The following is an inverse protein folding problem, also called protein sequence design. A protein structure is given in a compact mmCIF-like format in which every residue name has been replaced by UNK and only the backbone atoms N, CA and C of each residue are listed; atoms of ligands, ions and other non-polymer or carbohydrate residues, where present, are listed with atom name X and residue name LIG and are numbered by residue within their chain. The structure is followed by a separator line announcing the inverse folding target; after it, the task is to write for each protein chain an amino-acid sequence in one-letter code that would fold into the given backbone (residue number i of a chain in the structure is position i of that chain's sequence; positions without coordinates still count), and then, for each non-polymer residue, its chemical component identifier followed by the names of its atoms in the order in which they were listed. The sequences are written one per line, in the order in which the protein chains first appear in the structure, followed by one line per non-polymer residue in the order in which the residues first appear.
data_IF_169253484887
#
_entry.id   IF_169253484887
#
_cell.length_a   1.000
_cell.length_b   1.000
_cell.length_c   1.000
_cell.angle_alpha   90.00
_cell.angle_beta   90.00
_cell.angle_gamma   90.00
#
_symmetry.space_group_name_H-M   'P 1'
#
loop_
_entity.id
_entity.type
_entity.pdbx_description
1 polymer ?
#
# COMPACT_ATOMS: atom_id res chain seq x y z
N UNK A 1 -3.78 -34.50 3.80
CA UNK A 1 -2.58 -35.04 2.99
C UNK A 1 -2.23 -35.69 1.81
N UNK A 2 -3.15 -36.45 1.60
CA UNK A 2 -3.34 -37.74 0.45
C UNK A 2 -2.13 -37.38 -0.88
N UNK A 3 -2.41 -35.93 -1.06
CA UNK A 3 -1.45 -35.55 -1.92
C UNK A 3 -0.21 -34.89 -2.43
N UNK A 4 0.36 -35.43 -1.18
CA UNK A 4 1.77 -34.85 -0.52
C UNK A 4 2.95 -36.23 -0.87
N UNK A 5 3.84 -36.41 -1.55
CA UNK A 5 4.88 -37.28 -1.15
C UNK A 5 5.33 -37.33 -0.30
N UNK A 6 6.81 -38.71 -0.35
CA UNK A 6 7.21 -38.82 1.09
C UNK A 6 8.67 -37.78 1.11
N UNK A 7 8.72 -36.62 -0.09
CA UNK A 7 9.59 -35.79 0.30
C UNK A 7 9.47 -34.39 1.07
N UNK A 8 8.19 -34.61 0.97
CA UNK A 8 7.21 -33.24 1.77
C UNK A 8 8.10 -33.33 3.47
N UNK A 9 8.46 -31.73 3.82
CA UNK A 9 8.62 -31.48 4.92
C UNK A 9 7.34 -30.53 5.54
N UNK A 10 6.81 -31.28 6.47
CA UNK A 10 5.79 -29.77 6.97
C UNK A 10 6.65 -29.79 8.30
N UNK A 11 6.23 -28.42 8.22
CA UNK A 11 6.18 -27.51 9.60
C UNK A 11 4.97 -27.12 10.53
N UNK A 12 4.74 -27.57 11.82
CA UNK A 12 3.87 -27.62 12.44
C UNK A 12 3.99 -26.82 13.69
N UNK A 13 2.88 -25.97 13.75
CA UNK A 13 2.90 -25.16 15.12
C UNK A 13 1.86 -24.82 15.44
N UNK A 14 1.61 -24.15 16.61
CA UNK A 14 0.31 -23.68 17.53
C UNK A 14 0.91 -22.70 18.24
N UNK A 15 0.32 -22.09 18.77
CA UNK A 15 0.14 -20.43 19.42
C UNK A 15 1.20 -20.56 20.39
N UNK A 16 1.96 -21.74 21.61
CA UNK A 16 3.05 -21.24 22.41
C UNK A 16 3.70 -22.47 21.78
N UNK A 17 3.72 -23.50 21.08
CA UNK A 17 4.63 -24.31 20.52
C UNK A 17 4.06 -25.62 21.67
N UNK A 18 4.77 -26.39 22.04
CA UNK A 18 5.02 -27.58 23.07
C UNK A 18 3.68 -28.68 22.50
N UNK A 19 3.64 -29.14 23.34
CA UNK A 19 3.05 -31.19 23.43
C UNK A 19 1.85 -30.48 22.27
N UNK A 20 1.34 -29.84 22.41
CA UNK A 20 0.22 -29.43 21.12
C UNK A 20 0.28 -29.88 19.39
N UNK A 21 1.58 -29.13 19.21
CA UNK A 21 1.81 -29.15 18.21
C UNK A 21 3.53 -30.57 18.03
N UNK A 22 3.79 -30.41 18.72
CA UNK A 22 4.94 -32.10 18.94
C UNK A 22 4.41 -33.42 18.59
N UNK A 23 3.27 -33.38 19.32
CA UNK A 23 2.28 -34.36 19.43
C UNK A 23 2.01 -34.68 17.54
N UNK A 24 1.22 -33.58 17.03
CA UNK A 24 0.96 -34.15 15.78
C UNK A 24 2.47 -34.33 14.74
N UNK A 25 3.51 -33.88 15.05
CA UNK A 25 4.93 -33.65 14.69
C UNK A 25 5.76 -34.87 14.68
N UNK A 26 5.25 -35.54 15.71
CA UNK A 26 5.68 -36.82 15.98
C UNK A 26 4.80 -37.77 14.97
N UNK A 27 3.57 -38.13 14.68
CA UNK A 27 2.75 -38.49 14.26
C UNK A 27 2.88 -38.77 12.48
N UNK A 28 3.62 -37.40 12.25
CA UNK A 28 3.82 -37.35 10.60
C UNK A 28 5.22 -37.70 10.29
N UNK A 29 6.25 -37.94 11.31
CA UNK A 29 7.53 -38.32 11.48
C UNK A 29 6.95 -39.75 11.36
N UNK A 30 6.47 -40.47 12.10
CA UNK A 30 5.76 -41.78 11.71
C UNK A 30 5.25 -42.67 10.72
N UNK A 31 4.72 -41.41 10.00
CA UNK A 31 3.74 -41.92 8.47
C UNK A 31 5.23 -41.75 7.83
N UNK A 32 6.21 -41.08 7.67
CA UNK A 32 7.80 -41.34 6.60
C UNK A 32 7.96 -39.62 6.79
N UNK A 33 6.93 -38.79 6.90
CA UNK A 33 7.71 -37.32 6.63
C UNK A 33 8.62 -36.36 7.59
N UNK A 34 9.58 -36.02 6.69
CA UNK A 34 10.33 -34.74 7.39
C UNK A 34 9.74 -33.71 8.29
N UNK A 35 8.78 -34.13 9.02
CA UNK A 35 7.84 -33.36 9.98
C UNK A 35 9.02 -32.24 10.83
N UNK A 36 9.00 -30.99 10.64
CA UNK A 36 9.52 -29.94 11.94
C UNK A 36 8.76 -29.40 12.91
N UNK A 37 8.38 -29.34 14.03
CA UNK A 37 8.33 -27.89 14.95
C UNK A 37 8.84 -26.83 14.94
N UNK A 38 7.41 -25.59 15.04
CA UNK A 38 8.11 -24.81 15.74
C UNK A 38 8.66 -24.49 16.89
N UNK A 39 9.32 -24.36 17.39
CA UNK A 39 10.14 -23.78 19.12
C UNK A 39 9.43 -22.79 19.50
N UNK A 40 8.58 -22.55 20.00
CA UNK A 40 7.95 -21.65 21.38
C UNK A 40 6.51 -21.32 20.00
N UNK A 41 6.36 -22.23 19.21
CA UNK A 41 4.94 -21.44 18.44
C UNK A 41 4.98 -20.47 17.57
N UNK A 42 4.12 -20.12 17.28
CA UNK A 42 3.33 -18.86 16.61
C UNK A 42 4.07 -17.59 17.19
N UNK A 43 4.06 -17.16 18.83
CA UNK A 43 3.68 -16.71 19.49
C UNK A 43 5.54 -16.11 19.55
N UNK A 44 6.77 -16.69 19.67
CA UNK A 44 7.95 -16.98 19.65
C UNK A 44 8.33 -16.16 18.24
N UNK A 45 7.82 -17.17 17.14
CA UNK A 45 8.11 -16.28 15.61
C UNK A 45 7.89 -15.05 15.47
N UNK A 46 6.61 -14.50 16.09
CA UNK A 46 5.79 -12.87 15.81
C UNK A 46 7.02 -12.12 16.74
N UNK A 47 7.40 -12.47 17.71
CA UNK A 47 7.95 -12.00 18.80
C UNK A 47 9.20 -11.50 17.75
N UNK A 48 10.28 -12.39 17.24
CA UNK A 48 11.48 -11.86 16.63
C UNK A 48 11.30 -11.52 15.59
N UNK A 49 10.06 -11.35 15.02
CA UNK A 49 9.27 -10.78 13.45
C UNK A 49 9.21 -9.46 13.77
N UNK A 50 8.63 -8.97 15.12
CA UNK A 50 8.50 -7.94 15.30
C UNK A 50 9.84 -7.09 15.53
N UNK A 51 10.75 -7.52 16.19
CA UNK A 51 11.46 -7.28 16.83
C UNK A 51 12.17 -7.10 15.62
N UNK A 52 13.22 -7.52 14.16
CA UNK A 52 13.22 -7.38 13.09
C UNK A 52 12.54 -6.41 12.60
N UNK A 53 11.36 -5.83 12.50
CA UNK A 53 10.50 -5.15 11.55
C UNK A 53 10.58 -3.52 12.94
N UNK A 54 11.51 -3.46 14.07
CA UNK A 54 11.65 -2.48 14.58
C UNK A 54 12.57 -2.13 14.22
N UNK A 55 13.87 -2.79 13.28
CA UNK A 55 14.99 -2.24 13.06
C UNK A 55 15.58 -2.54 11.60
N UNK A 56 15.06 -3.02 11.01
CA UNK A 56 14.95 -3.44 9.41
C UNK A 56 15.10 -1.97 8.70
N UNK A 57 13.88 -1.53 8.76
CA UNK A 57 13.15 -0.26 7.91
C UNK A 57 14.44 0.96 8.39
N UNK A 58 15.16 1.24 9.72
CA UNK A 58 15.93 1.89 9.78
C UNK A 58 17.52 1.63 8.96
N UNK A 59 17.78 0.68 8.37
CA UNK A 59 18.97 0.10 7.40
C UNK A 59 18.69 0.54 6.40
N UNK A 60 17.84 0.73 5.49
CA UNK A 60 16.52 0.90 4.16
C UNK A 60 16.95 2.56 3.72
N UNK A 61 17.46 2.78 2.65
CA UNK A 61 17.45 4.23 2.15
C UNK A 61 16.13 4.62 1.02
N UNK A 62 14.89 5.24 1.91
CA UNK A 62 13.68 4.96 1.12
C UNK A 62 13.64 6.40 -0.21
N UNK A 63 12.82 6.31 -0.87
CA UNK A 63 12.77 7.45 -2.07
C UNK A 63 11.54 7.65 -1.84
N UNK A 64 10.74 8.34 -1.42
CA UNK A 64 9.19 8.66 -0.99
C UNK A 64 8.09 9.24 -2.38
N UNK A 65 7.64 8.63 -2.99
CA UNK A 65 6.49 9.17 -3.98
C UNK A 65 5.33 10.09 -3.73
N UNK A 66 5.26 11.20 -3.94
CA UNK A 66 4.46 12.18 -3.39
C UNK A 66 3.89 12.64 -4.21
N UNK A 67 3.04 12.63 -4.10
CA UNK A 67 1.69 13.39 -5.27
C UNK A 67 0.50 13.20 -4.77
N UNK A 68 -0.26 14.25 -5.51
CA UNK A 68 -2.22 13.93 -5.23
C UNK A 68 -3.27 12.64 -5.20
N UNK A 69 -4.15 12.71 -5.07
CA UNK A 69 -5.07 11.49 -5.46
C UNK A 69 -5.51 11.07 -6.95
N UNK A 70 -4.85 10.01 -7.35
CA UNK A 70 -4.98 10.02 -8.86
C UNK A 70 -3.95 10.11 -9.38
N UNK A 71 -2.45 10.85 -9.20
CA UNK A 71 -1.37 11.14 -9.97
C UNK A 71 -0.35 9.64 -10.75
N UNK A 72 -1.23 8.79 -10.08
CA UNK A 72 -0.56 7.59 -10.89
C UNK A 72 1.02 7.09 -9.84
N UNK A 73 0.83 7.66 -8.72
CA UNK A 73 1.59 7.06 -8.05
C UNK A 73 1.62 5.13 -8.03
N UNK A 74 1.02 4.68 -7.53
CA UNK A 74 0.70 2.94 -7.37
C UNK A 74 1.36 2.34 -8.60
N UNK A 75 0.47 2.95 -9.81
CA UNK A 75 1.03 2.71 -11.30
C UNK A 75 2.78 3.04 -11.41
N UNK A 76 3.20 3.73 -10.98
CA UNK A 76 4.11 3.91 -11.52
C UNK A 76 5.23 3.10 -9.83
N UNK A 77 5.08 2.89 -9.31
CA UNK A 77 5.58 2.24 -8.21
C UNK A 77 5.67 0.73 -8.99
N UNK A 78 4.56 -0.07 -9.30
CA UNK A 78 4.31 -1.08 -9.63
C UNK A 78 5.43 -1.47 -11.17
N UNK A 79 4.85 -0.06 -12.16
CA UNK A 79 6.15 0.05 -13.11
C UNK A 79 7.65 -0.21 -12.85
N UNK A 80 8.25 0.74 -11.70
CA UNK A 80 9.63 0.74 -11.13
C UNK A 80 9.72 -1.01 -10.28
N UNK A 81 8.99 -1.64 -9.90
CA UNK A 81 9.13 -2.96 -9.31
C UNK A 81 9.19 -3.85 -10.93
N UNK A 82 8.26 -3.92 -11.49
CA UNK A 82 8.36 -4.50 -12.96
C UNK A 82 9.83 -4.46 -13.77
N UNK A 83 10.83 -3.22 -13.23
CA UNK A 83 12.08 -3.26 -13.76
C UNK A 83 13.00 -3.76 -12.68
N UNK A 84 12.66 -4.24 -11.80
CA UNK A 84 13.83 -4.53 -10.98
C UNK A 84 13.95 -3.80 -9.65
N UNK A 85 13.73 -2.77 -9.68
CA UNK A 85 13.60 -1.70 -8.50
C UNK A 85 12.71 -2.23 -7.36
N UNK A 86 13.58 -1.89 -6.51
CA UNK A 86 12.92 -2.14 -4.63
C UNK A 86 12.13 -1.70 -4.40
N UNK A 87 10.84 -1.74 -4.67
CA UNK A 87 9.24 -1.11 -3.91
C UNK A 87 8.82 -1.52 -2.71
N UNK A 88 8.35 -1.07 -2.13
CA UNK A 88 7.45 -1.11 -1.03
C UNK A 88 6.13 -0.06 -0.95
N UNK A 89 5.33 -1.37 -1.67
CA UNK A 89 3.87 -0.67 -1.67
C UNK A 89 2.94 -1.30 -0.75
N UNK A 90 3.01 -0.19 -0.04
CA UNK A 90 2.42 -0.49 1.30
C UNK A 90 0.96 -0.37 1.15
N UNK A 91 0.23 0.07 -0.05
CA UNK A 91 -1.40 -0.03 -0.22
C UNK A 91 -1.89 -1.71 -0.34
N UNK A 92 -0.86 -2.41 -1.30
CA UNK A 92 -1.00 -3.17 -2.03
C UNK A 92 -0.74 -4.53 -0.62
N UNK A 93 0.46 -4.56 0.02
CA UNK A 93 0.07 -5.00 1.41
C UNK A 93 -1.11 -4.97 2.03
N UNK A 94 -1.50 -3.79 2.43
CA UNK A 94 -2.46 -3.32 2.78
C UNK A 94 -3.72 -3.97 2.51
N UNK A 95 -4.14 -4.09 0.79
CA UNK A 95 -5.09 -4.62 0.03
C UNK A 95 -5.95 -3.28 0.32
N UNK A 96 -5.80 -1.88 0.18
CA UNK A 96 -6.24 -1.40 0.51
C UNK A 96 -5.99 0.49 -0.52
N UNK A 97 -6.50 0.96 -0.83
CA UNK A 97 -6.43 2.60 -1.63
C UNK A 97 -5.63 3.60 -0.48
N UNK A 98 -5.33 3.93 0.86
CA UNK A 98 -5.19 4.92 1.69
C UNK A 98 -6.96 5.28 1.68
N UNK A 99 -7.83 5.40 1.44
CA UNK A 99 -8.85 6.82 1.50
C UNK A 99 -10.30 5.90 1.71
N UNK A 100 -11.41 6.97 1.90
CA UNK A 100 -12.83 6.53 2.21
C UNK A 100 -13.58 5.78 1.32
N UNK A 101 -12.67 5.91 -0.01
CA UNK A 101 -12.92 5.15 -1.39
C UNK A 101 -12.00 3.59 -1.44
N UNK A 102 -11.32 3.47 -0.34
CA UNK A 102 -10.33 2.62 -0.72
C UNK A 102 -10.71 1.10 -0.94
N UNK A 103 -11.90 0.72 -0.28
CA UNK A 103 -11.96 -0.94 -0.38
C UNK A 103 -11.94 -1.75 -1.38
N UNK A 104 -11.48 -2.69 -1.45
CA UNK A 104 -11.29 -3.40 -3.22
C UNK A 104 -12.46 -3.99 -3.36
N UNK A 105 -13.46 -4.22 -4.34
CA UNK A 105 -14.23 -5.57 -3.69
C UNK A 105 -13.57 -6.61 -4.57
N UNK A 106 -13.99 -7.88 -3.60
CA UNK A 106 -13.29 -9.01 -3.40
C UNK A 106 -12.36 -9.50 -3.01
N UNK A 107 -11.09 -8.23 -2.51
CA UNK A 107 -9.97 -8.48 -1.70
C UNK A 107 -10.09 -7.58 -0.44
N UNK A 108 -10.46 -8.09 0.63
CA UNK A 108 -10.16 -8.34 1.56
C UNK A 108 -9.02 -7.24 2.25
N UNK A 109 -9.00 -6.48 2.94
CA UNK A 109 -7.94 -5.99 3.89
C UNK A 109 -7.40 -7.01 5.24
N UNK A 110 -5.96 -7.63 5.02
CA UNK A 110 -5.43 -8.29 5.68
C UNK A 110 -5.97 -8.04 7.23
N UNK A 111 -5.51 -8.76 8.57
CA UNK A 111 -5.76 -8.41 9.93
C UNK A 111 -3.78 -7.83 10.18
N UNK A 112 -4.28 -6.82 10.91
CA UNK A 112 -2.87 -6.24 11.41
C UNK A 112 -1.54 -7.32 11.37
N UNK A 113 -2.01 -8.38 12.42
CA UNK A 113 -0.62 -9.37 11.92
C UNK A 113 0.08 -9.84 11.03
N UNK A 114 -0.69 -9.79 9.59
CA UNK A 114 -1.04 -10.51 8.65
C UNK A 114 0.01 -9.25 7.73
N UNK A 115 -0.81 -8.02 7.94
CA UNK A 115 -0.10 -7.08 7.40
C UNK A 115 1.68 -6.36 7.32
N UNK A 116 2.20 -6.75 9.37
CA UNK A 116 3.50 -6.56 9.88
C UNK A 116 4.14 -7.63 8.96
N UNK A 117 3.26 -8.65 8.93
CA UNK A 117 3.98 -9.95 8.57
C UNK A 117 4.69 -9.56 6.83
N UNK A 118 3.67 -9.16 6.23
CA UNK A 118 3.49 -8.51 4.49
C UNK A 118 4.98 -7.82 4.73
N UNK A 119 4.67 -6.50 5.88
CA UNK A 119 5.71 -5.47 5.54
C UNK A 119 7.04 -6.04 6.26
N UNK A 120 7.16 -6.94 6.98
CA UNK A 120 8.38 -7.55 7.38
C UNK A 120 8.95 -8.64 6.17
N UNK A 121 8.02 -9.41 5.57
CA UNK A 121 8.74 -10.07 4.57
C UNK A 121 9.40 -9.62 3.34
N UNK A 122 8.46 -8.28 3.05
CA UNK A 122 8.67 -7.48 1.76
C UNK A 122 10.68 -6.78 2.37
N UNK A 123 10.30 -5.93 3.40
CA UNK A 123 11.42 -5.16 4.04
C UNK A 123 13.16 -5.74 3.98
N UNK A 124 12.85 -7.17 4.88
CA UNK A 124 13.94 -8.24 4.68
C UNK A 124 14.68 -8.61 3.77
N UNK A 125 14.14 -8.77 2.74
CA UNK A 125 14.51 -8.99 1.02
C UNK A 125 15.47 -8.08 0.18
N UNK A 126 14.75 -6.71 0.83
CA UNK A 126 15.94 -5.21 0.09
C UNK A 126 17.38 -4.92 0.61
N UNK A 127 17.79 -5.03 -0.34
CA UNK A 127 19.49 -4.45 -0.61
C UNK A 127 19.67 -3.53 0.05
N UNK A 128 20.24 -3.43 1.33
CA UNK A 128 20.45 -1.75 1.53
C UNK A 128 21.72 -0.83 1.02
N UNK A 129 22.07 -1.42 0.53
CA UNK A 129 22.97 -0.30 -0.77
C UNK A 129 21.53 -0.04 -2.00
N UNK A 130 21.19 0.21 -1.61
CA UNK A 130 20.09 0.29 -3.35
C UNK A 130 18.98 1.01 -2.47
N UNK A 131 17.89 2.51 -3.40
CA UNK A 131 17.40 2.69 -2.64
C UNK A 131 15.57 1.86 -2.90
N UNK A 132 15.19 2.13 -1.97
CA UNK A 132 13.23 1.45 -1.85
C UNK A 132 12.48 2.79 -1.80
N UNK A 133 11.95 2.42 -3.17
CA UNK A 133 10.57 3.46 -3.39
C UNK A 133 10.12 3.06 -2.63
N UNK A 134 8.84 4.10 -2.12
CA UNK A 134 7.94 3.81 -1.35
C UNK A 134 6.57 4.68 -1.24
N UNK A 135 5.35 4.59 -1.60
CA UNK A 135 4.42 5.90 -1.38
C UNK A 135 4.15 6.66 -0.18
N UNK A 136 4.10 8.01 -0.58
CA UNK A 136 3.86 8.49 0.91
C UNK A 136 2.88 8.20 1.70
N UNK A 137 2.77 7.52 2.42
CA UNK A 137 1.54 6.98 2.94
C UNK A 137 1.25 7.82 5.09
N UNK A 138 -0.39 7.79 5.11
CA UNK A 138 -0.67 8.21 6.64
C UNK A 138 -0.18 6.71 7.30
N UNK A 139 -0.06 7.34 8.77
CA UNK A 139 -0.30 6.19 9.69
C UNK A 139 -0.86 5.38 9.48
N UNK A 140 -2.19 5.02 8.86
CA UNK A 140 -3.29 4.29 8.73
C UNK A 140 -3.59 4.08 7.64
N UNK A 141 -3.47 2.84 6.73
CA UNK A 141 -4.26 2.69 5.45
C UNK A 141 -5.40 1.66 5.43
N UNK A 142 -6.52 1.92 5.67
CA UNK A 142 -8.06 2.05 6.01
C UNK A 142 -8.00 1.42 7.69
N UNK A 143 -7.99 0.49 7.83
CA UNK A 143 -7.82 -0.02 9.46
C UNK A 143 -6.58 -0.86 10.16
N UNK A 144 -5.57 -0.92 8.89
CA UNK A 144 -4.30 -1.69 9.19
C UNK A 144 -3.48 0.20 9.80
N UNK A 145 -2.23 -0.30 10.51
CA UNK A 145 -1.28 0.40 11.26
C UNK A 145 0.11 0.35 10.30
N UNK A 146 1.06 1.28 9.46
CA UNK A 146 2.03 1.33 9.17
C UNK A 146 2.67 1.22 10.77
N UNK A 147 4.15 0.65 10.72
CA UNK A 147 5.12 0.32 12.04
C UNK A 147 5.60 1.80 12.12
N UNK A 148 5.55 2.32 13.51
CA UNK A 148 5.93 3.89 13.56
C UNK A 148 7.33 3.84 13.35
N UNK A 149 8.45 3.08 13.10
CA UNK A 149 9.47 3.23 13.01
C UNK A 149 9.94 3.14 11.36
N UNK A 150 9.19 2.38 10.43
CA UNK A 150 9.10 2.56 9.36
C UNK A 150 8.60 4.07 8.76
N UNK A 151 7.70 4.16 9.46
CA UNK A 151 6.80 5.16 9.07
C UNK A 151 7.91 7.12 9.28
N UNK A 152 8.60 6.81 10.18
CA UNK A 152 9.55 7.50 10.51
C UNK A 152 10.49 7.77 9.61
N UNK A 153 10.99 6.98 9.84
CA UNK A 153 12.03 6.97 8.49
C UNK A 153 11.78 7.62 6.76
N UNK A 154 10.73 6.82 6.28
CA UNK A 154 9.95 7.24 5.26
C UNK A 154 9.44 8.81 5.59
N UNK A 155 9.28 9.22 6.82
CA UNK A 155 9.57 10.82 6.77
C UNK A 155 10.49 11.32 6.41
N UNK A 156 11.27 11.31 6.93
CA UNK A 156 12.93 11.65 7.02
C UNK A 156 13.77 11.80 5.98
N UNK A 157 12.63 10.39 4.85
CA UNK A 157 13.87 10.13 3.34
C UNK A 157 13.25 11.52 2.20
N UNK A 158 14.44 11.44 1.16
CA UNK A 158 14.25 12.32 0.73
C UNK A 158 12.54 11.87 -0.71
N UNK A 159 12.27 13.19 -0.83
CA UNK A 159 11.00 13.00 -1.77
C UNK A 159 11.12 13.08 -3.24
N UNK A 160 9.97 12.42 -3.87
CA UNK A 160 9.97 12.63 -5.79
C UNK A 160 8.80 13.50 -5.60
N UNK A 161 8.50 14.25 -5.84
CA UNK A 161 6.84 14.80 -6.33
C UNK A 161 6.33 14.16 -7.78
N UNK A 162 5.32 13.76 -7.60
CA UNK A 162 4.63 13.80 -8.84
C UNK A 162 3.38 14.46 -9.22
N UNK A 163 3.25 15.29 -10.05
CA UNK A 163 2.86 16.01 -10.94
C UNK A 163 1.37 15.73 -12.20
N UNK A 164 0.80 15.70 -12.22
CA UNK A 164 0.11 15.05 -13.11
C UNK A 164 -1.28 15.93 -13.56
N UNK A 165 -2.15 16.53 -14.85
CA UNK A 165 -3.09 17.33 -14.92
C UNK A 165 -4.36 16.93 -14.61
N UNK A 166 -5.24 17.69 -13.97
CA UNK A 166 -6.53 17.40 -13.19
C UNK A 166 -7.17 16.32 -14.21
N UNK A 167 -7.58 16.97 -15.60
CA UNK A 167 -8.29 15.79 -16.68
C UNK A 167 -7.44 15.20 -17.12
N UNK A 168 -6.15 14.27 -16.53
CA UNK A 168 -5.43 12.94 -16.70
C UNK A 168 -5.72 12.31 -15.15
N UNK A 169 -5.49 13.14 -14.36
CA UNK A 169 -6.28 12.39 -12.95
C UNK A 169 -7.70 11.75 -12.93
N UNK A 170 -8.70 12.85 -13.65
CA UNK A 170 -9.91 12.29 -13.57
C UNK A 170 -10.53 10.94 -14.81
N UNK A 171 -9.59 10.99 -15.99
CA UNK A 171 -10.03 10.22 -16.84
C UNK A 171 -8.88 8.57 -16.23
N UNK A 172 -7.97 8.54 -15.51
CA UNK A 172 -7.36 7.64 -14.46
C UNK A 172 -8.25 6.68 -13.48
N UNK A 173 -8.77 7.76 -13.12
CA UNK A 173 -9.52 7.75 -11.53
C UNK A 173 -11.04 7.09 -11.96
N UNK A 174 -11.49 7.53 -13.33
CA UNK A 174 -12.72 6.76 -14.36
C UNK A 174 -12.19 5.44 -14.18
N UNK A 175 -10.95 5.00 -15.13
CA UNK A 175 -10.81 3.59 -15.13
C UNK A 175 -10.48 2.50 -13.91
N UNK A 176 -9.81 3.02 -13.36
CA UNK A 176 -9.34 2.68 -11.84
C UNK A 176 -10.68 2.18 -10.87
N UNK A 177 -11.92 2.69 -10.89
CA UNK A 177 -12.59 2.77 -10.35
C UNK A 177 -13.77 2.29 -10.59
N UNK A 178 -13.54 1.76 -12.27
CA UNK A 178 -14.91 1.68 -13.12
C UNK A 178 -16.30 0.45 -11.98
N UNK A 179 -15.61 -0.32 -10.79
CA UNK A 179 -16.98 -0.93 -10.11
C UNK A 179 -17.27 0.23 -9.31
N UNK A 180 -17.22 1.27 -9.02
CA UNK A 180 -18.41 1.93 -8.36
C UNK A 180 -19.43 2.76 -9.71
N UNK A 181 -18.94 3.23 -10.74
CA UNK A 181 -19.79 3.34 -12.03
C UNK A 181 -21.05 2.18 -12.18
N UNK A 182 -20.47 0.82 -11.71
CA UNK A 182 -21.66 -0.26 -11.77
C UNK A 182 -21.97 -0.23 -10.78
N UNK A 183 -21.92 0.00 -9.42
CA UNK A 183 -22.28 0.41 -8.13
C UNK A 183 -22.82 1.44 -7.25
N UNK A 184 -23.36 2.45 -7.70
CA UNK A 184 -23.56 3.67 -7.10
C UNK A 184 -24.31 3.80 -6.24
N UNK A 185 -25.17 3.23 -5.84
CA UNK A 185 -25.38 3.06 -4.78
C UNK A 185 -24.55 2.83 -3.20
N UNK A 186 -23.54 1.97 -4.00
CA UNK A 186 -22.64 1.99 -2.68
C UNK A 186 -21.92 3.10 -2.41
N UNK A 187 -21.45 3.37 -3.79
CA UNK A 187 -20.45 4.66 -4.12
C UNK A 187 -21.63 5.78 -2.79
N UNK A 188 -22.80 5.97 -2.89
CA UNK A 188 -23.87 7.09 -2.22
C UNK A 188 -23.33 6.92 -0.85
N UNK A 189 -23.23 5.64 -0.28
CA UNK A 189 -23.16 4.83 0.89
C UNK A 189 -21.75 5.24 1.38
N UNK A 190 -20.61 4.99 0.41
CA UNK A 190 -19.39 6.14 1.38
C UNK A 190 -19.33 7.28 1.32
N UNK A 191 -19.75 8.04 -0.09
CA UNK A 191 -19.45 9.91 0.32
C UNK A 191 -20.77 9.95 1.31
N UNK A 192 -21.63 9.30 2.21
CA UNK A 192 -22.31 9.68 2.81
C UNK A 192 -21.76 9.81 3.99
N UNK A 193 -20.87 9.04 4.26
CA UNK A 193 -19.80 9.34 6.09
C UNK A 193 -19.27 10.52 5.76
N UNK A 194 -18.98 11.03 4.47
CA UNK A 194 -18.32 12.52 4.37
C UNK A 194 -18.48 13.70 5.12
N UNK A 195 -20.30 13.35 5.80
CA UNK A 195 -20.87 14.30 6.17
C UNK A 195 -20.53 14.99 7.35
N UNK A 196 -19.37 14.66 8.04
CA UNK A 196 -18.86 14.82 8.96
C UNK A 196 -17.62 15.89 8.93
N UNK A 197 -17.25 15.94 7.13
CA UNK A 197 -15.77 16.82 7.13
C UNK A 197 -16.48 17.97 5.86
N UNK A 198 -17.55 17.74 5.34
CA UNK A 198 -18.32 18.54 4.53
C UNK A 198 -20.25 18.67 4.62
N UNK A 199 -20.48 20.13 3.98
CA UNK A 199 -21.26 20.65 4.04
C UNK A 199 -22.69 19.86 3.38
N UNK A 200 -23.72 19.62 3.92
CA UNK A 200 -25.01 18.63 3.39
C UNK A 200 -25.26 19.28 1.52
N UNK A 201 -25.18 20.35 1.66
CA UNK A 201 -25.48 21.05 0.28
C UNK A 201 -24.06 20.16 -0.79
N UNK A 202 -22.81 19.70 -0.60
CA UNK A 202 -21.75 19.58 -0.88
C UNK A 202 -22.41 17.81 -1.80
N UNK A 203 -22.65 17.21 -0.40
CA UNK A 203 -22.98 15.40 -0.31
C UNK A 203 -24.09 15.77 -1.59
N UNK A 204 -25.56 16.28 -1.26
CA UNK A 204 -26.32 15.94 -1.84
C UNK A 204 -25.94 16.60 -3.72
N UNK A 205 -24.75 17.69 -3.99
CA UNK A 205 -24.27 17.22 -5.37
C UNK A 205 -23.52 16.45 -5.84
N UNK A 206 -22.95 16.05 -5.06
CA UNK A 206 -22.22 14.48 -5.37
C UNK A 206 -23.29 13.73 -5.48
N UNK A 207 -24.13 13.53 -4.74
CA UNK A 207 -25.13 12.36 -4.94
C UNK A 207 -26.07 12.57 -6.43
N UNK A 208 -26.24 13.57 -6.68
CA UNK A 208 -26.78 14.33 -8.10
C UNK A 208 -26.09 14.19 -9.19
N UNK A 209 -24.60 14.09 -9.12
CA UNK A 209 -23.79 14.08 -10.26
C UNK A 209 -23.47 12.58 -10.38
N UNK A 210 -24.00 11.95 -9.54
CA UNK A 210 -23.50 10.23 -9.58
C UNK A 210 -24.93 9.83 -10.10
N UNK A 211 -26.14 11.00 -9.89
CA UNK A 211 -27.91 10.09 -10.29
C UNK A 211 -27.96 10.52 -12.05
N UNK A 212 -27.35 11.42 -12.00
CA UNK A 212 -27.36 12.23 -13.63
C UNK A 212 -25.95 11.43 -14.56
N UNK A 213 -25.60 10.44 -13.74
CA UNK A 213 -24.11 9.47 -14.42
C UNK A 213 -22.66 10.73 -15.43
N UNK A 214 -22.85 12.18 -14.30
CA UNK A 214 -21.72 12.96 -14.42
C UNK A 214 -20.52 12.83 -14.19
N UNK A 215 -20.09 11.98 -14.38
CA UNK A 215 -18.56 10.95 -13.36
C UNK A 215 -17.15 11.86 -13.42
N UNK A 216 -17.55 12.44 -14.37
CA UNK A 216 -16.09 13.48 -15.20
C UNK A 216 -16.28 14.34 -13.72
N UNK A 217 -17.18 15.38 -13.83
CA UNK A 217 -17.73 16.82 -12.95
C UNK A 217 -17.57 16.06 -11.12
N UNK A 218 -17.85 14.63 -11.22
CA UNK A 218 -18.33 13.94 -9.86
C UNK A 218 -16.70 13.74 -9.18
N UNK A 219 -15.74 13.28 -10.22
CA UNK A 219 -14.50 13.11 -9.98
C UNK A 219 -13.53 14.35 -9.68
N UNK A 220 -13.60 15.10 -10.37
CA UNK A 220 -13.27 16.63 -10.65
C UNK A 220 -13.71 17.18 -9.42
N UNK A 221 -14.69 17.51 -9.28
CA UNK A 221 -15.30 18.27 -7.57
C UNK A 221 -14.47 17.52 -6.33
N UNK A 222 -14.63 15.73 -6.09
CA UNK A 222 -14.30 15.04 -5.09
C UNK A 222 -12.66 15.59 -4.68
N UNK A 223 -11.84 15.64 -6.25
CA UNK A 223 -10.09 15.76 -6.26
C UNK A 223 -10.09 17.34 -5.62
N UNK A 224 -10.82 17.98 -6.13
CA UNK A 224 -10.52 19.50 -5.90
C UNK A 224 -11.07 19.89 -4.17
N UNK A 225 -11.80 19.42 -3.72
CA UNK A 225 -13.20 19.59 -2.43
C UNK A 225 -12.56 19.27 -1.72
N UNK A 226 -11.97 17.83 -1.68
CA UNK A 226 -11.74 16.27 -0.51
C UNK A 226 -10.80 16.31 -0.34
N UNK A 227 -10.00 15.71 -1.65
CA UNK A 227 -8.94 14.73 -1.77
C UNK A 227 -7.60 15.70 -1.61
N UNK A 228 -7.39 16.65 -2.58
CA UNK A 228 -6.30 17.27 -2.90
C UNK A 228 -6.32 18.20 -1.32
N UNK A 229 -7.29 19.51 -0.97
CA UNK A 229 -6.75 19.62 -0.11
C UNK A 229 -6.28 19.02 1.15
N UNK A 230 -6.94 17.85 1.77
CA UNK A 230 -6.40 16.82 2.75
C UNK A 230 -5.19 16.43 2.60
N UNK A 231 -4.82 16.39 1.07
CA UNK A 231 -3.54 15.85 1.05
C UNK A 231 -2.31 16.63 0.96
N UNK A 232 -2.61 18.25 0.72
CA UNK A 232 -1.71 19.16 1.04
C UNK A 232 -1.57 19.17 2.28
N UNK A 233 -2.30 19.33 3.15
CA UNK A 233 -2.20 19.33 4.65
C UNK A 233 -1.52 18.40 5.12
N UNK A 234 -2.32 17.25 5.17
CA UNK A 234 -0.83 16.06 5.51
C UNK A 234 0.20 15.84 5.41
N UNK A 235 0.61 15.87 3.94
CA UNK A 235 2.01 16.52 3.26
C UNK A 235 2.53 17.62 3.64
N UNK A 236 2.22 18.76 3.88
CA UNK A 236 3.17 19.95 4.91
C UNK A 236 3.56 19.28 5.90
N UNK A 237 2.68 18.47 6.81
CA UNK A 237 2.91 18.39 8.25
C UNK A 237 4.02 17.13 8.02
N UNK A 238 3.62 16.28 7.60
CA UNK A 238 4.54 14.42 7.27
C UNK A 238 5.90 14.65 7.01
N UNK A 239 5.79 15.38 6.09
CA UNK A 239 7.22 15.51 5.00
C UNK A 239 7.68 16.44 4.97
N UNK A 240 8.66 17.27 6.03
CA UNK A 240 9.37 18.64 5.82
C UNK A 240 9.74 18.69 4.30
N UNK A 241 10.62 17.77 3.94
CA UNK A 241 11.38 18.17 2.21
C UNK A 241 10.33 17.83 1.55
N UNK A 242 9.34 17.76 1.34
CA UNK A 242 8.69 17.62 -0.03
C UNK A 242 9.08 18.87 -0.80
N UNK A 243 9.22 20.14 -0.16
CA UNK A 243 9.77 21.29 -0.84
C UNK A 243 10.84 21.09 -1.94
N UNK A 244 11.69 20.56 -1.36
CA UNK A 244 12.91 20.23 -2.06
C UNK A 244 13.01 19.03 -2.87
N UNK A 245 11.67 18.35 -2.66
CA UNK A 245 11.89 17.25 -3.76
C UNK A 245 11.70 17.35 -4.97
N UNK A 246 12.62 16.38 -6.07
CA UNK A 246 12.58 16.56 -7.02
C UNK A 246 11.10 16.51 -7.90
N UNK A 247 10.82 17.41 -9.18
CA UNK A 247 9.66 17.41 -9.65
C UNK A 247 9.47 16.21 -10.63
N UNK A 248 8.88 15.48 -10.75
CA UNK A 248 8.63 14.45 -12.04
C UNK A 248 7.43 14.35 -12.34
N UNK A 249 7.00 14.97 -13.66
CA UNK A 249 5.63 15.54 -14.17
C UNK A 249 5.25 14.32 -15.10
N UNK A 250 4.39 13.61 -15.15
CA UNK A 250 3.56 12.86 -15.84
C UNK A 250 2.58 13.58 -16.71
N UNK A 251 3.18 13.61 -17.75
CA UNK A 251 1.81 14.01 -19.24
C UNK A 251 0.89 13.51 -19.24
N UNK A 252 0.79 12.05 -19.42
CA UNK A 252 0.14 11.10 -19.61
C UNK A 252 -0.16 10.28 -18.42
N UNK A 253 -1.17 9.66 -18.41
CA UNK A 253 -1.10 8.31 -16.85
C UNK A 253 -1.80 7.33 -18.05
N UNK A 254 -1.15 6.72 -19.02
CA UNK A 254 -0.86 5.38 -19.73
C UNK A 254 0.40 4.62 -19.42
N UNK A 255 0.10 3.65 -20.14
CA UNK A 255 1.48 2.71 -19.92
C UNK A 255 2.94 3.24 -20.04
N UNK A 256 2.91 3.81 -21.34
CA UNK A 256 4.03 4.80 -22.25
C UNK A 256 4.23 5.98 -21.29
N UNK A 257 3.76 6.79 -20.77
CA UNK A 257 3.77 8.23 -19.58
C UNK A 257 4.46 7.12 -18.28
N UNK A 258 3.94 6.17 -17.87
CA UNK A 258 5.41 5.17 -16.56
C UNK A 258 6.16 4.76 -16.90
N UNK A 259 6.50 4.16 -18.13
CA UNK A 259 7.62 3.31 -18.03
C UNK A 259 8.83 4.81 -18.54
N UNK A 260 8.00 6.18 -19.53
CA UNK A 260 9.01 7.34 -19.65
C UNK A 260 9.42 7.69 -18.33
N UNK A 261 8.51 8.25 -17.38
CA UNK A 261 8.59 8.35 -16.14
C UNK A 261 9.48 7.99 -14.99
N UNK A 262 9.19 6.51 -15.04
CA UNK A 262 10.31 5.55 -14.62
C UNK A 262 11.84 6.09 -14.70
N UNK A 263 11.84 5.77 -16.30
CA UNK A 263 13.17 5.62 -17.09
C UNK A 263 13.80 7.19 -16.33
N UNK A 264 13.12 8.32 -16.60
CA UNK A 264 13.69 9.75 -15.84
C UNK A 264 13.78 9.77 -14.26
N UNK A 265 13.48 8.77 -13.48
CA UNK A 265 13.42 8.91 -12.11
C UNK A 265 14.40 8.40 -11.98
N UNK A 266 15.13 6.98 -12.62
CA UNK A 266 15.93 6.06 -11.98
C UNK A 266 17.54 7.10 -12.67
N UNK A 267 17.50 7.33 -13.86
CA UNK A 267 18.65 8.44 -14.62
C UNK A 267 19.16 10.11 -13.31
N UNK A 268 17.87 10.02 -13.01
CA UNK A 268 18.34 11.18 -12.10
C UNK A 268 18.68 10.69 -10.38
N UNK A 269 18.32 9.22 -10.32
CA UNK A 269 19.03 8.88 -9.10
C UNK A 269 20.30 8.12 -8.91
N UNK A 270 20.84 7.52 -10.23
CA UNK A 270 22.36 7.50 -10.36
C UNK A 270 23.55 8.47 -10.48
N UNK A 271 22.62 10.31 -10.36
CA UNK A 271 23.60 11.09 -10.53
C UNK A 271 23.99 11.49 -9.01
N UNK A 272 23.59 11.19 -7.74
CA UNK A 272 23.44 11.64 -6.59
C UNK A 272 24.93 10.12 -5.70
#
# INVERSE_FOLDING_TARGET
FSSRDQRWRPLVYCWRGGKRSGSMTLVLREIGWDAASLQGGYQSYRRAMLAQLAELPTRLNYRVICGPTGSGKSRLLQTLAARGVQVLDLEALARHRGSVLGDLPGDPQPSQKMFESLVWNAVRGFDPARPVFVEAESRRIGAVRVPDVLLERMRESGCVRIEAPLAERVRFLIAEYRHFLAQPAWLKTLLSRLTALHSKATVVRWTAQIDTGEWEALVGDLLATHYDPAYLRSMRTNYPGLAEGALLSIGCLDEAGFERSASTLLESDTRV
#
